data_IF_814761993055
#
_entry.id   IF_814761993055
#
_cell.length_a   1.000
_cell.length_b   1.000
_cell.length_c   1.000
_cell.angle_alpha   90.00
_cell.angle_beta   90.00
_cell.angle_gamma   90.00
#
_symmetry.space_group_name_H-M   'P 1'
#
loop_
_entity.id
_entity.type
_entity.pdbx_description
1 polymer ?
#
# COMPACT_ATOMS: atom_id res chain seq x y z
N UNK A 1 -17.51 -54.07 -37.90
CA UNK A 1 -16.48 -55.15 -37.92
C UNK A 1 -15.06 -55.22 -36.95
N UNK A 2 -15.57 -56.22 -36.44
CA UNK A 2 -14.78 -57.10 -35.39
C UNK A 2 -13.19 -56.70 -34.36
N UNK A 3 -13.52 -56.27 -33.40
CA UNK A 3 -13.37 -57.16 -32.60
C UNK A 3 -11.26 -57.54 -32.11
N UNK A 4 -10.93 -57.16 -31.33
CA UNK A 4 -10.50 -57.59 -29.84
C UNK A 4 -9.43 -57.51 -29.29
N UNK A 5 -8.90 -57.52 -28.37
CA UNK A 5 -8.81 -58.21 -27.33
C UNK A 5 -8.30 -57.73 -26.00
N UNK A 6 -8.42 -57.99 -24.94
CA UNK A 6 -7.84 -57.99 -23.31
C UNK A 6 -7.15 -59.35 -22.96
N UNK A 7 -5.86 -58.83 -22.43
CA UNK A 7 -5.30 -59.88 -21.71
C UNK A 7 -4.87 -59.23 -19.85
N UNK A 8 -5.20 -60.10 -19.41
CA UNK A 8 -4.88 -60.43 -18.13
C UNK A 8 -3.55 -60.91 -17.64
N UNK A 9 -2.93 -60.46 -16.25
CA UNK A 9 -1.84 -61.81 -15.93
C UNK A 9 -0.63 -60.61 -15.10
N UNK A 10 -0.30 -60.91 -14.02
CA UNK A 10 -0.38 -61.45 -12.77
C UNK A 10 0.48 -61.04 -11.71
N UNK A 11 -0.20 -61.76 -10.30
CA UNK A 11 0.73 -61.30 -9.55
C UNK A 11 1.91 -61.58 -9.09
N UNK A 12 2.60 -61.34 -8.49
CA UNK A 12 4.52 -61.76 -7.64
C UNK A 12 4.49 -61.07 -6.28
N UNK A 13 3.97 -61.66 -5.18
CA UNK A 13 4.18 -61.40 -3.79
C UNK A 13 5.54 -62.11 -3.48
N UNK A 14 6.21 -62.01 -2.27
CA UNK A 14 7.58 -62.76 -1.80
C UNK A 14 8.78 -61.95 -1.67
N UNK A 15 9.29 -61.43 -0.67
CA UNK A 15 9.08 -62.10 1.03
C UNK A 15 10.65 -60.87 1.62
N UNK A 16 9.87 -61.17 2.67
CA UNK A 16 10.84 -60.37 4.13
C UNK A 16 12.49 -61.07 3.92
N UNK A 17 13.39 -60.16 4.45
CA UNK A 17 14.32 -60.49 5.23
C UNK A 17 14.92 -59.75 6.35
N UNK A 18 14.67 -60.31 6.97
CA UNK A 18 15.15 -59.22 8.59
C UNK A 18 16.48 -59.57 8.66
N UNK A 19 16.87 -58.82 8.59
CA UNK A 19 18.96 -58.62 9.02
C UNK A 19 18.72 -57.59 10.42
N UNK A 20 19.27 -58.53 11.46
CA UNK A 20 19.54 -58.44 12.84
C UNK A 20 20.83 -57.61 12.99
N UNK A 21 21.17 -56.26 12.63
CA UNK A 21 22.58 -56.21 13.19
C UNK A 21 23.03 -55.09 14.98
N UNK A 22 23.72 -55.58 15.73
CA UNK A 22 23.96 -55.51 16.98
C UNK A 22 24.39 -53.94 17.36
N UNK A 23 23.54 -53.65 18.85
CA UNK A 23 24.07 -52.27 19.22
C UNK A 23 25.61 -52.23 19.53
N UNK A 24 26.18 -50.89 19.08
CA UNK A 24 27.50 -50.58 20.21
C UNK A 24 26.99 -48.69 20.30
N UNK A 25 27.74 -49.10 21.48
CA UNK A 25 26.54 -47.86 21.99
C UNK A 25 27.79 -46.39 21.51
N UNK A 26 26.79 -45.31 21.39
CA UNK A 26 27.42 -43.78 21.64
C UNK A 26 26.72 -43.32 22.66
N UNK A 27 27.29 -42.38 23.70
CA UNK A 27 26.95 -42.09 24.48
C UNK A 27 26.39 -40.83 24.12
N UNK A 28 25.12 -40.40 24.40
CA UNK A 28 24.20 -39.15 23.59
C UNK A 28 24.62 -38.22 25.06
N UNK A 29 25.16 -37.48 24.24
CA UNK A 29 25.62 -36.18 25.33
C UNK A 29 24.12 -35.16 24.93
N UNK A 30 23.69 -35.24 26.21
CA UNK A 30 22.08 -34.62 26.14
C UNK A 30 22.52 -33.07 26.22
N UNK A 31 22.79 -32.21 25.07
CA UNK A 31 22.12 -31.17 24.73
C UNK A 31 21.20 -30.90 24.91
N UNK A 32 21.00 -30.02 25.95
CA UNK A 32 19.68 -29.14 26.37
C UNK A 32 19.30 -28.47 25.39
N UNK A 33 18.02 -28.42 24.89
CA UNK A 33 17.85 -27.21 24.02
C UNK A 33 17.75 -25.87 24.86
N UNK A 34 18.80 -25.01 24.31
CA UNK A 34 18.77 -23.60 24.97
C UNK A 34 17.69 -22.82 24.91
N UNK A 35 16.86 -22.51 26.01
CA UNK A 35 15.75 -21.69 25.68
C UNK A 35 15.86 -20.47 25.58
N UNK A 36 16.29 -20.08 24.07
CA UNK A 36 16.75 -18.30 24.48
C UNK A 36 16.42 -18.16 23.25
N UNK A 37 14.69 -18.29 22.70
CA UNK A 37 13.41 -18.37 21.63
C UNK A 37 13.35 -17.07 22.00
N UNK A 38 13.82 -15.77 21.92
CA UNK A 38 13.02 -14.52 22.53
C UNK A 38 11.28 -14.85 21.59
N UNK A 39 10.65 -14.82 22.54
CA UNK A 39 8.87 -15.07 22.43
C UNK A 39 8.65 -13.72 21.51
N UNK A 40 8.45 -13.74 20.40
CA UNK A 40 7.54 -12.76 19.45
C UNK A 40 6.82 -12.58 20.00
N UNK A 41 6.56 -11.52 20.60
CA UNK A 41 5.24 -10.78 21.67
C UNK A 41 4.20 -10.74 20.24
N UNK A 42 3.20 -11.72 20.14
CA UNK A 42 2.06 -11.57 19.52
C UNK A 42 1.69 -10.00 19.36
N UNK A 43 1.73 -9.18 18.00
CA UNK A 43 1.55 -8.08 17.66
C UNK A 43 0.01 -7.97 18.04
N UNK A 44 -0.47 -6.87 19.51
CA UNK A 44 -1.61 -6.69 19.75
C UNK A 44 -2.58 -5.95 18.48
N UNK A 45 -3.57 -6.83 18.59
CA UNK A 45 -4.29 -6.02 17.09
C UNK A 45 -6.01 -6.50 17.38
N UNK A 46 -6.51 -4.96 17.64
CA UNK A 46 -7.50 -4.80 17.74
C UNK A 46 -8.53 -5.29 16.22
N UNK A 47 -9.64 -4.99 16.65
CA UNK A 47 -11.06 -5.61 16.03
C UNK A 47 -11.12 -4.11 15.29
N UNK A 48 -10.69 -4.25 13.89
CA UNK A 48 -11.60 -3.29 13.14
C UNK A 48 -12.81 -3.28 12.81
N UNK A 49 -13.87 -2.04 12.82
CA UNK A 49 -15.39 -1.99 13.03
C UNK A 49 -15.52 -2.57 11.83
N UNK A 50 -16.99 -2.15 11.59
CA UNK A 50 -17.77 -2.46 10.38
C UNK A 50 -17.62 -1.16 9.59
N UNK A 51 -17.99 -0.99 8.00
CA UNK A 51 -17.93 -0.05 7.25
C UNK A 51 -19.39 0.39 7.48
N UNK A 52 -19.07 1.81 7.72
CA UNK A 52 -20.20 2.84 7.84
C UNK A 52 -19.90 3.91 7.10
N UNK A 53 -21.14 4.16 6.13
CA UNK A 53 -21.32 5.26 5.28
C UNK A 53 -21.32 6.36 6.59
N UNK A 54 -20.45 7.98 5.79
CA UNK A 54 -20.53 9.45 6.28
C UNK A 54 -20.98 9.66 4.83
N UNK A 55 -21.52 10.94 4.95
CA UNK A 55 -21.84 11.75 4.59
C UNK A 55 -21.07 13.41 4.31
N UNK A 56 -20.25 13.78 3.80
CA UNK A 56 -19.20 14.50 3.64
C UNK A 56 -19.31 15.48 2.20
N UNK A 57 -19.39 17.09 2.41
CA UNK A 57 -19.47 17.71 1.48
C UNK A 57 -21.04 17.53 0.40
N UNK A 58 -22.46 16.60 1.20
CA UNK A 58 -23.14 16.06 0.51
C UNK A 58 -23.37 14.41 -0.32
N UNK A 59 -21.92 14.18 -0.50
CA UNK A 59 -21.17 13.07 -1.13
C UNK A 59 -21.07 12.29 0.25
N UNK A 60 -21.76 10.16 -0.14
CA UNK A 60 -21.39 9.38 0.42
C UNK A 60 -20.12 9.13 0.49
N UNK A 61 -19.38 8.81 1.33
CA UNK A 61 -18.18 8.21 1.42
C UNK A 61 -18.10 6.37 2.66
N UNK A 62 -17.56 5.46 2.37
CA UNK A 62 -17.68 4.45 3.05
C UNK A 62 -16.18 4.81 3.42
N UNK A 63 -16.43 4.13 5.19
CA UNK A 63 -15.34 4.74 6.39
C UNK A 63 -15.48 3.41 7.12
N UNK A 64 -14.12 3.07 7.55
CA UNK A 64 -13.79 1.96 8.97
C UNK A 64 -13.14 2.22 9.63
N UNK A 65 -13.22 1.86 10.64
CA UNK A 65 -12.41 3.11 12.01
C UNK A 65 -12.12 1.39 12.50
N UNK A 66 -10.72 1.66 13.91
CA UNK A 66 -10.20 0.80 14.76
C UNK A 66 -9.90 1.79 15.92
N UNK A 67 -9.58 0.94 16.81
CA UNK A 67 -8.98 1.97 18.31
C UNK A 67 -10.09 3.23 18.43
N UNK A 68 -9.12 3.37 20.30
CA UNK A 68 -9.77 4.33 20.35
C UNK A 68 -10.66 5.87 20.47
N UNK A 69 -11.55 5.93 20.39
CA UNK A 69 -11.94 7.37 19.77
C UNK A 69 -11.10 8.36 19.99
N UNK A 70 -10.31 8.81 21.56
CA UNK A 70 -10.19 9.17 21.84
C UNK A 70 -8.11 9.36 21.76
N UNK A 71 -8.44 8.48 21.00
CA UNK A 71 -6.44 8.31 20.68
C UNK A 71 -6.14 9.30 19.49
N UNK A 72 -5.03 9.51 19.64
CA UNK A 72 -4.27 10.45 18.69
C UNK A 72 -4.71 9.74 16.91
N UNK A 73 -5.34 10.82 15.87
CA UNK A 73 -5.63 10.20 14.86
C UNK A 73 -4.69 9.95 14.01
N UNK A 74 -5.66 8.63 12.90
CA UNK A 74 -4.26 8.39 12.00
C UNK A 74 -5.36 8.32 10.56
N UNK A 75 -5.05 8.48 9.50
CA UNK A 75 -6.06 8.10 7.92
C UNK A 75 -5.42 7.47 7.40
N UNK A 76 -5.94 6.73 6.64
CA UNK A 76 -5.37 5.73 5.32
C UNK A 76 -6.06 6.04 4.63
N UNK A 77 -5.60 6.44 3.33
CA UNK A 77 -5.44 6.88 1.99
C UNK A 77 -5.23 5.44 1.08
N UNK A 78 -5.61 4.52 0.56
CA UNK A 78 -5.52 3.88 -0.52
C UNK A 78 -4.86 4.03 -1.87
N UNK A 79 -4.32 3.24 -2.42
CA UNK A 79 -3.75 3.27 -3.63
C UNK A 79 -4.88 3.35 -4.83
N UNK A 80 -4.55 3.74 -6.51
CA UNK A 80 -5.71 4.14 -6.94
C UNK A 80 -6.51 2.69 -6.82
N UNK A 81 -8.28 3.28 -7.42
CA UNK A 81 -9.00 2.11 -7.60
C UNK A 81 -9.07 0.53 -6.07
N UNK A 82 -8.26 1.16 -5.34
CA UNK A 82 -8.37 -0.01 -4.46
C UNK A 82 -9.24 0.41 -2.87
N UNK A 83 -10.26 -0.70 -3.06
CA UNK A 83 -10.91 -0.79 -1.94
C UNK A 83 -10.28 -0.72 -0.31
N UNK A 84 -10.44 0.06 0.54
CA UNK A 84 -9.80 0.75 2.28
C UNK A 84 -9.77 -0.83 2.46
N UNK A 85 -10.94 -1.73 2.85
CA UNK A 85 -10.58 -3.25 3.25
C UNK A 85 -9.76 -4.12 2.95
N UNK A 86 -9.00 -3.87 1.59
CA UNK A 86 -7.61 -4.87 1.41
C UNK A 86 -6.58 -4.33 0.94
N UNK A 87 -6.51 -3.15 1.25
CA UNK A 87 -5.28 -1.88 1.30
C UNK A 87 -4.41 -2.08 2.46
N UNK A 88 -5.60 -1.96 3.83
CA UNK A 88 -4.89 -1.86 5.22
C UNK A 88 -5.33 -3.30 6.12
N UNK A 89 -5.36 -4.21 5.34
CA UNK A 89 -5.86 -5.72 5.81
C UNK A 89 -4.80 -6.24 6.84
N UNK A 90 -3.69 -5.75 7.18
CA UNK A 90 -2.62 -5.84 7.50
C UNK A 90 -2.07 -4.94 8.74
N UNK A 91 -2.32 -3.70 8.39
CA UNK A 91 -1.71 -2.59 9.31
C UNK A 91 -2.99 -1.95 10.20
N UNK A 92 -4.04 -1.87 9.91
CA UNK A 92 -4.86 -0.93 10.04
C UNK A 92 -5.67 -1.37 11.96
N UNK A 93 -5.65 -3.02 12.25
CA UNK A 93 -6.20 -3.31 13.76
C UNK A 93 -4.77 -3.31 14.63
N UNK A 94 -3.52 -3.30 13.75
CA UNK A 94 -2.38 -3.15 14.38
C UNK A 94 -2.50 -1.81 15.34
N UNK A 95 -2.52 -0.74 14.38
CA UNK A 95 -2.36 1.02 14.28
C UNK A 95 -3.45 1.11 15.20
N UNK A 96 -4.85 0.61 15.20
CA UNK A 96 -5.42 0.77 16.28
C UNK A 96 -5.16 0.12 17.86
N UNK A 97 -4.52 -0.68 18.14
CA UNK A 97 -3.78 -0.83 18.99
C UNK A 97 -3.60 0.12 20.36
N UNK A 98 -2.95 1.16 18.82
CA UNK A 98 -2.53 2.55 19.78
C UNK A 98 -2.75 4.23 19.69
N UNK A 99 -3.68 3.84 18.40
CA UNK A 99 -4.35 5.21 17.89
C UNK A 99 -5.39 4.93 17.28
N UNK A 100 -6.54 6.24 17.04
CA UNK A 100 -7.63 6.00 16.67
C UNK A 100 -7.44 6.22 15.11
N UNK A 101 -7.44 4.76 13.91
CA UNK A 101 -7.34 4.79 12.66
C UNK A 101 -8.75 4.42 12.20
N UNK A 102 -8.56 5.42 11.00
CA UNK A 102 -9.78 5.53 9.63
C UNK A 102 -9.31 4.93 8.77
N UNK A 103 -9.87 4.48 7.96
CA UNK A 103 -9.92 4.44 6.34
C UNK A 103 -10.81 4.61 5.83
N UNK A 104 -11.21 5.49 4.80
CA UNK A 104 -12.02 5.37 3.80
C UNK A 104 -11.92 5.29 1.99
N UNK A 105 -13.22 4.65 1.40
CA UNK A 105 -13.08 4.63 0.19
C UNK A 105 -13.12 5.57 -0.31
N UNK A 106 -12.31 6.35 -1.01
CA UNK A 106 -12.53 7.54 -1.88
C UNK A 106 -13.67 7.28 -3.23
N UNK A 107 -14.32 8.28 -3.92
CA UNK A 107 -15.33 8.46 -4.72
C UNK A 107 -14.72 7.54 -6.07
N UNK A 108 -15.36 6.97 -5.89
CA UNK A 108 -15.35 5.91 -7.06
C UNK A 108 -14.78 4.89 -6.83
N UNK A 109 -14.71 4.20 -5.44
CA UNK A 109 -13.69 3.39 -5.07
C UNK A 109 -14.71 2.64 -4.41
N UNK A 110 -14.75 1.22 -4.25
CA UNK A 110 -15.34 0.56 -2.94
C UNK A 110 -17.30 0.59 -2.86
N UNK A 111 -17.24 1.39 -1.46
CA UNK A 111 -18.98 1.57 -0.86
C UNK A 111 -18.77 2.67 -1.15
N UNK A 112 -18.12 3.81 -1.55
CA UNK A 112 -18.77 5.51 -1.72
C UNK A 112 -18.85 5.68 -3.07
N UNK A 113 -19.82 6.94 -3.26
CA UNK A 113 -20.13 7.53 -3.88
C UNK A 113 -19.36 7.30 -4.92
N UNK A 114 -19.95 7.88 -6.64
CA UNK A 114 -19.50 8.11 -7.69
C UNK A 114 -19.14 9.93 -7.89
N UNK A 115 -17.81 9.72 -8.13
CA UNK A 115 -17.44 11.31 -8.19
C UNK A 115 -18.70 12.10 -9.20
N UNK A 116 -18.66 13.06 -9.04
CA UNK A 116 -20.37 13.76 -10.04
C UNK A 116 -19.49 14.84 -10.93
N UNK A 117 -18.22 14.84 -11.48
CA UNK A 117 -17.38 15.59 -12.09
C UNK A 117 -16.12 14.76 -12.70
N UNK A 118 -15.20 15.32 -13.04
CA UNK A 118 -13.62 15.02 -12.84
C UNK A 118 -13.09 15.54 -11.93
N UNK A 119 -12.08 15.05 -11.27
CA UNK A 119 -11.37 15.69 -9.83
C UNK A 119 -9.75 15.56 -10.49
N UNK A 120 -9.42 16.70 -9.43
CA UNK A 120 -7.85 16.42 -9.25
C UNK A 120 -7.40 15.62 -7.82
N UNK A 121 -6.39 15.79 -7.60
CA UNK A 121 -5.79 15.59 -5.99
C UNK A 121 -6.03 16.95 -5.15
N UNK A 122 -6.38 17.86 -5.84
CA UNK A 122 -6.75 19.19 -4.56
C UNK A 122 -8.64 19.05 -4.43
N UNK A 123 -9.68 18.36 -5.20
CA UNK A 123 -10.52 17.77 -5.08
C UNK A 123 -10.95 16.79 -4.27
N UNK A 124 -9.62 15.74 -4.27
CA UNK A 124 -9.60 14.72 -3.51
C UNK A 124 -9.41 15.09 -2.41
N UNK A 125 -8.17 15.75 -1.78
CA UNK A 125 -7.90 16.18 -0.56
C UNK A 125 -8.68 17.20 0.29
N UNK A 126 -9.73 18.16 -0.56
CA UNK A 126 -11.03 18.62 -0.11
C UNK A 126 -11.54 17.48 0.80
N UNK A 127 -12.10 16.33 -0.25
CA UNK A 127 -12.92 15.13 0.42
C UNK A 127 -12.46 14.57 1.94
N UNK A 128 -11.04 14.80 1.66
CA UNK A 128 -10.33 13.77 2.33
C UNK A 128 -10.09 14.75 3.80
N UNK A 129 -10.18 16.15 3.59
CA UNK A 129 -10.43 16.84 4.81
C UNK A 129 -11.63 16.87 5.69
N UNK A 130 -13.11 16.55 4.66
CA UNK A 130 -14.46 16.98 4.60
C UNK A 130 -14.77 15.22 5.45
N UNK A 131 -13.74 14.50 5.17
CA UNK A 131 -14.04 13.04 5.62
C UNK A 131 -13.36 12.98 7.45
N UNK A 132 -12.30 13.65 7.76
CA UNK A 132 -12.17 13.90 8.81
C UNK A 132 -12.93 14.47 9.79
N UNK A 133 -13.40 15.22 9.32
CA UNK A 133 -14.69 16.41 9.67
C UNK A 133 -15.80 15.55 10.23
N UNK A 134 -16.16 15.04 9.69
CA UNK A 134 -17.34 13.52 9.64
C UNK A 134 -17.04 13.01 10.64
N UNK A 135 -15.55 12.07 10.72
CA UNK A 135 -14.99 10.98 11.81
C UNK A 135 -14.90 11.81 12.97
N UNK A 136 -15.27 13.16 13.14
CA UNK A 136 -14.85 14.14 13.78
C UNK A 136 -13.46 13.92 14.64
N UNK A 137 -12.16 14.22 13.35
CA UNK A 137 -11.04 13.79 13.98
C UNK A 137 -11.12 15.22 13.73
N UNK A 138 -10.66 15.83 15.04
CA UNK A 138 -10.57 17.71 15.11
C UNK A 138 -9.31 17.98 15.21
N UNK A 139 -8.34 17.28 16.27
CA UNK A 139 -6.77 17.38 16.41
C UNK A 139 -5.79 17.12 14.85
N UNK A 140 -5.13 17.14 14.84
CA UNK A 140 -3.49 16.76 13.61
C UNK A 140 -3.55 15.48 13.77
N UNK A 141 -3.79 14.80 12.62
CA UNK A 141 -3.97 13.29 12.13
C UNK A 141 -2.68 13.34 11.37
N UNK A 142 -2.18 11.99 11.61
CA UNK A 142 -1.19 11.39 10.62
C UNK A 142 -1.76 10.38 9.62
N UNK A 143 -1.29 11.21 8.31
CA UNK A 143 -1.81 10.72 6.71
C UNK A 143 -1.17 9.50 6.81
N UNK A 144 -1.43 8.35 6.45
CA UNK A 144 -1.01 7.50 5.38
C UNK A 144 -1.39 6.73 4.08
N UNK A 145 -0.61 7.32 3.29
CA UNK A 145 -1.01 7.34 1.73
C UNK A 145 -0.13 6.39 0.80
N UNK A 146 -1.38 5.22 0.23
CA UNK A 146 -0.31 4.63 -0.52
C UNK A 146 -0.65 4.81 -2.23
N UNK A 147 0.78 4.29 -2.87
CA UNK A 147 0.51 4.83 -4.43
C UNK A 147 -0.12 6.40 -4.61
N UNK A 148 -1.07 6.38 -5.53
CA UNK A 148 -1.95 7.54 -5.93
C UNK A 148 -2.25 8.30 -4.83
N UNK A 149 -2.93 7.30 -3.53
CA UNK A 149 -3.50 7.78 -2.22
C UNK A 149 -2.39 8.72 -1.38
N UNK A 150 -1.34 8.44 -1.25
CA UNK A 150 0.19 9.67 -1.28
C UNK A 150 0.10 11.13 -1.35
N UNK A 151 -0.42 11.10 -2.98
CA UNK A 151 -0.55 12.17 -3.75
C UNK A 151 -1.65 12.71 -3.35
N UNK A 152 -2.63 12.60 -2.96
CA UNK A 152 -4.02 12.82 -2.13
C UNK A 152 -3.74 13.32 -0.44
N UNK A 153 -3.10 12.23 0.20
CA UNK A 153 -2.21 12.85 1.65
C UNK A 153 -1.47 13.82 1.62
N UNK A 154 -0.11 14.23 0.71
CA UNK A 154 0.51 15.52 0.58
C UNK A 154 -0.73 16.56 0.14
N UNK A 155 -1.26 16.37 -0.75
CA UNK A 155 -2.43 17.67 -1.18
C UNK A 155 -3.36 18.18 -0.06
N UNK A 156 -3.94 17.30 0.93
CA UNK A 156 -4.32 17.48 2.11
C UNK A 156 -3.43 17.92 3.42
N UNK A 157 -2.22 17.83 3.36
CA UNK A 157 -1.16 18.42 4.19
C UNK A 157 -0.88 19.66 3.75
N UNK A 158 -0.77 19.79 2.54
CA UNK A 158 -0.42 21.49 2.09
C UNK A 158 -1.85 22.13 2.07
N UNK A 159 -2.89 22.15 1.81
CA UNK A 159 -4.21 22.67 2.02
C UNK A 159 -4.86 22.94 3.49
N UNK A 160 -4.29 22.17 4.30
CA UNK A 160 -4.49 22.54 5.41
C UNK A 160 -3.36 21.70 6.71
N UNK A 161 -2.50 22.07 6.72
CA UNK A 161 -1.46 21.98 7.59
C UNK A 161 -1.22 21.98 9.01
N UNK A 162 -2.29 22.87 9.39
CA UNK A 162 -2.62 22.64 11.19
C UNK A 162 -3.20 21.31 11.37
N UNK A 163 -4.37 20.73 10.14
CA UNK A 163 -4.26 19.86 10.42
C UNK A 163 -4.20 18.17 10.00
N UNK A 164 -2.73 18.29 9.91
CA UNK A 164 -2.37 17.46 9.87
C UNK A 164 -0.94 16.93 10.52
N UNK A 165 0.03 16.51 11.11
CA UNK A 165 0.87 16.00 12.31
C UNK A 165 2.12 15.37 11.67
N UNK A 166 1.58 14.81 10.47
CA UNK A 166 2.52 14.11 9.38
C UNK A 166 1.95 13.33 8.61
N UNK A 167 2.65 13.10 7.59
CA UNK A 167 2.88 12.15 6.26
C UNK A 167 3.55 11.03 6.18
N UNK A 168 2.84 9.81 6.12
CA UNK A 168 3.83 8.29 5.64
C UNK A 168 3.14 8.10 4.14
N UNK A 169 4.29 7.78 3.31
CA UNK A 169 4.09 7.48 1.94
C UNK A 169 4.37 6.35 1.93
N UNK A 170 3.51 5.51 1.33
CA UNK A 170 4.05 4.09 0.73
C UNK A 170 4.19 3.71 -0.46
N UNK A 171 5.06 3.86 -1.26
CA UNK A 171 5.37 3.71 -2.92
C UNK A 171 4.93 4.65 -3.18
N UNK A 172 4.75 6.10 -2.81
CA UNK A 172 3.86 6.76 -3.47
C UNK A 172 4.58 7.53 -4.92
N UNK A 173 3.61 7.37 -5.77
CA UNK A 173 3.85 7.99 -7.13
C UNK A 173 4.60 9.34 -7.19
N UNK A 174 5.70 9.91 -6.90
CA UNK A 174 5.79 11.73 -7.77
C UNK A 174 5.44 12.42 -8.51
N UNK A 175 5.25 13.27 -8.57
CA UNK A 175 4.99 13.83 -9.28
C UNK A 175 6.24 13.94 -10.44
N UNK A 176 5.46 14.07 -12.38
CA UNK A 176 6.95 13.00 -13.24
C UNK A 176 6.75 12.01 -13.34
N UNK A 177 6.37 10.77 -12.35
CA UNK A 177 6.41 9.88 -12.95
C UNK A 177 5.98 9.17 -14.14
N UNK A 178 4.29 9.28 -13.84
CA UNK A 178 3.39 8.89 -15.04
C UNK A 178 3.99 9.66 -16.24
N UNK A 179 4.46 11.00 -16.73
CA UNK A 179 4.79 11.27 -17.73
C UNK A 179 6.15 10.72 -18.26
N UNK A 180 7.11 10.34 -17.14
CA UNK A 180 8.34 9.32 -17.70
C UNK A 180 7.79 8.34 -18.82
N UNK A 181 6.59 7.08 -17.56
CA UNK A 181 6.21 6.09 -18.35
C UNK A 181 5.47 6.25 -19.43
N UNK A 182 4.50 7.59 -19.59
CA UNK A 182 3.90 7.65 -21.26
C UNK A 182 4.99 7.93 -22.16
N UNK A 183 6.04 8.48 -21.75
CA UNK A 183 6.79 9.01 -22.65
C UNK A 183 7.41 7.34 -23.26
N UNK A 184 8.37 6.84 -22.15
CA UNK A 184 9.20 5.50 -22.79
C UNK A 184 8.57 4.47 -23.22
N UNK A 185 7.31 4.28 -22.56
CA UNK A 185 6.72 3.06 -22.93
C UNK A 185 5.65 3.12 -24.04
N UNK A 186 5.81 1.80 -24.92
CA UNK A 186 5.27 1.91 -26.25
C UNK A 186 4.18 2.15 -26.28
N UNK A 187 3.18 2.54 -27.24
CA UNK A 187 1.60 2.40 -27.31
C UNK A 187 1.44 1.44 -27.75
N UNK A 188 1.43 0.56 -28.60
CA UNK A 188 1.33 -0.50 -29.19
C UNK A 188 2.52 -1.96 -28.81
N UNK A 189 1.64 -3.08 -28.75
CA UNK A 189 2.62 -4.37 -28.43
C UNK A 189 2.34 -4.77 -27.16
N UNK A 190 2.34 -6.34 -27.23
CA UNK A 190 2.68 -6.60 -25.27
C UNK A 190 3.41 -6.27 -24.46
N UNK A 191 4.29 -5.62 -24.61
CA UNK A 191 5.56 -4.79 -24.17
C UNK A 191 5.20 -3.65 -23.23
N UNK A 192 5.28 -3.55 -22.12
CA UNK A 192 5.20 -2.18 -21.33
C UNK A 192 3.36 -1.44 -21.43
N UNK A 193 2.89 -2.02 -22.68
CA UNK A 193 1.18 -1.32 -22.57
C UNK A 193 0.41 -1.76 -21.65
N UNK A 194 0.38 -2.47 -21.05
CA UNK A 194 -0.35 -2.75 -19.78
C UNK A 194 -0.18 -1.36 -18.86
N UNK A 195 1.11 -1.43 -18.36
CA UNK A 195 1.62 -0.42 -17.68
C UNK A 195 1.83 1.35 -17.92
N UNK A 196 1.77 1.34 -19.27
CA UNK A 196 1.33 2.34 -20.19
C UNK A 196 -0.23 2.54 -19.79
N UNK A 197 -1.13 1.61 -20.15
CA UNK A 197 -2.47 2.12 -19.87
C UNK A 197 -2.68 2.42 -19.19
N UNK A 198 -2.15 2.23 -18.04
CA UNK A 198 -2.98 2.37 -16.53
C UNK A 198 -2.63 3.60 -16.50
N UNK A 199 -1.44 4.63 -16.40
CA UNK A 199 -1.32 5.90 -16.59
C UNK A 199 -1.62 6.48 -17.99
N UNK A 200 -2.24 6.06 -18.99
CA UNK A 200 -3.09 6.55 -19.99
C UNK A 200 -4.54 6.85 -19.61
N UNK A 201 -4.96 5.42 -19.37
CA UNK A 201 -6.20 5.74 -18.07
C UNK A 201 -6.67 6.54 -17.28
N UNK A 202 -6.01 6.47 -16.24
CA UNK A 202 -5.72 7.54 -15.31
C UNK A 202 -5.76 9.32 -15.92
N UNK A 203 -5.37 9.73 -16.73
CA UNK A 203 -5.03 10.97 -17.48
C UNK A 203 -6.73 11.47 -17.93
N UNK A 204 -7.35 10.45 -18.19
CA UNK A 204 -8.44 10.45 -19.13
C UNK A 204 -10.26 10.45 -17.98
N UNK A 205 -10.60 11.22 -17.19
CA UNK A 205 -11.91 11.01 -16.33
C UNK A 205 -12.80 10.19 -16.77
N UNK A 206 -13.03 9.59 -17.74
CA UNK A 206 -13.74 8.80 -18.23
C UNK A 206 -13.68 7.24 -18.53
N UNK A 207 -12.08 7.17 -18.45
CA UNK A 207 -11.52 6.23 -18.18
C UNK A 207 -11.14 5.40 -17.07
N UNK A 208 -11.31 6.22 -15.73
CA UNK A 208 -11.14 5.82 -14.49
C UNK A 208 -12.17 5.96 -13.77
N UNK A 209 -12.51 5.04 -12.88
CA UNK A 209 -13.62 5.15 -12.08
C UNK A 209 -13.59 6.29 -11.22
N UNK A 210 -12.52 6.54 -10.76
CA UNK A 210 -12.40 7.70 -9.67
C UNK A 210 -12.25 8.89 -10.74
N UNK A 211 -12.91 9.24 -11.96
CA UNK A 211 -12.87 10.01 -12.38
C UNK A 211 -11.89 11.34 -12.18
N UNK A 212 -10.74 10.69 -11.88
CA UNK A 212 -9.19 11.22 -11.93
C UNK A 212 -8.97 11.95 -13.29
N UNK A 213 -8.70 13.55 -13.19
CA UNK A 213 -7.57 13.77 -14.19
C UNK A 213 -6.58 14.24 -14.05
N UNK A 214 -5.71 12.74 -14.21
CA UNK A 214 -4.56 13.17 -13.80
C UNK A 214 -3.73 13.53 -14.74
N UNK A 215 -3.83 13.80 -15.85
CA UNK A 215 -2.83 15.14 -16.52
C UNK A 215 -3.28 16.55 -15.90
N UNK A 216 -4.27 17.21 -15.53
CA UNK A 216 -4.30 18.15 -14.33
C UNK A 216 -3.81 17.94 -13.29
N UNK A 217 -4.20 16.85 -12.65
CA UNK A 217 -3.60 16.61 -11.17
C UNK A 217 -2.18 16.47 -11.06
N UNK A 218 -1.53 15.79 -11.63
CA UNK A 218 -0.06 15.10 -11.48
C UNK A 218 0.67 16.70 -11.96
N UNK A 219 0.22 17.48 -13.01
CA UNK A 219 0.74 18.99 -13.09
C UNK A 219 0.80 19.69 -12.41
N UNK A 220 -0.56 19.81 -11.28
CA UNK A 220 -0.86 20.75 -9.98
C UNK A 220 0.13 19.81 -8.83
N UNK A 221 0.48 18.76 -8.78
CA UNK A 221 1.40 18.47 -8.09
C UNK A 221 2.88 18.15 -7.79
N UNK A 222 3.27 18.84 -8.73
CA UNK A 222 4.92 19.50 -9.43
C UNK A 222 4.95 20.60 -8.34
N UNK A 223 4.21 21.48 -8.39
CA UNK A 223 4.00 22.88 -7.43
C UNK A 223 3.46 22.89 -6.33
N UNK A 224 3.41 21.16 -5.63
CA UNK A 224 2.95 21.41 -4.03
C UNK A 224 4.10 21.55 -3.22
N UNK A 225 4.12 22.20 -2.17
CA UNK A 225 5.29 22.59 -1.08
C UNK A 225 3.87 21.92 0.33
N UNK A 226 5.23 21.90 1.36
CA UNK A 226 4.27 21.57 2.38
C UNK A 226 5.28 22.61 3.28
N UNK A 227 4.20 22.99 4.66
CA UNK A 227 5.19 23.75 6.01
C UNK A 227 5.79 22.65 6.27
N UNK A 228 7.23 23.13 6.87
CA UNK A 228 8.69 23.06 7.36
C UNK A 228 8.12 21.74 8.73
N UNK A 229 7.43 22.06 9.45
CA UNK A 229 6.68 21.64 10.59
C UNK A 229 6.04 20.29 10.42
N UNK A 230 5.74 19.86 9.15
CA UNK A 230 4.93 18.69 8.74
C UNK A 230 6.18 17.63 8.58
N UNK A 231 5.79 16.86 9.66
CA UNK A 231 7.12 15.51 9.57
C UNK A 231 6.74 14.70 8.46
N UNK A 232 7.44 14.32 7.09
CA UNK A 232 7.46 13.31 5.94
C UNK A 232 7.96 11.98 6.07
N UNK A 233 7.86 11.16 5.72
CA UNK A 233 8.25 9.77 5.57
C UNK A 233 7.96 8.88 4.98
N UNK A 234 8.67 8.56 3.43
CA UNK A 234 8.22 7.95 2.16
C UNK A 234 9.64 6.50 2.27
N UNK A 235 8.57 5.53 1.94
CA UNK A 235 8.64 4.38 2.07
C UNK A 235 8.39 3.86 0.46
N UNK A 236 9.82 3.43 -0.16
CA UNK A 236 9.92 3.06 -1.27
C UNK A 236 10.12 1.54 -1.49
N UNK A 237 9.73 0.88 -2.74
CA UNK A 237 10.06 -0.45 -2.72
C UNK A 237 11.79 -0.43 -3.33
N UNK A 238 12.54 -1.87 -3.08
CA UNK A 238 13.35 -2.34 -3.18
C UNK A 238 13.01 -3.54 -4.37
N UNK A 239 12.42 -3.97 -4.59
CA UNK A 239 11.98 -4.95 -5.77
C UNK A 239 11.06 -4.09 -6.62
N UNK A 240 11.19 -3.42 -7.49
CA UNK A 240 10.77 -3.22 -8.33
C UNK A 240 9.48 -4.05 -9.34
N UNK A 241 9.03 -3.60 -9.89
CA UNK A 241 7.96 -4.79 -10.78
C UNK A 241 7.68 -4.48 -11.92
N UNK A 242 8.67 -4.30 -13.03
CA UNK A 242 8.60 -3.93 -14.06
C UNK A 242 7.54 -4.91 -14.80
N UNK A 243 6.49 -4.81 -15.98
CA UNK A 243 5.96 -5.80 -17.00
C UNK A 243 7.10 -6.39 -17.66
N UNK A 244 7.06 -7.76 -17.85
CA UNK A 244 7.92 -9.01 -18.36
C UNK A 244 8.54 -8.47 -19.26
N UNK A 245 7.22 -8.06 -19.89
CA UNK A 245 7.89 -7.10 -21.68
C UNK A 245 8.61 -5.84 -21.76
N UNK A 246 9.07 -5.40 -20.98
CA UNK A 246 9.94 -4.40 -20.75
C UNK A 246 11.24 -4.59 -20.73
N UNK A 247 12.40 -3.98 -21.33
CA UNK A 247 13.75 -4.46 -21.47
C UNK A 247 14.44 -3.42 -20.56
N UNK A 248 15.73 -4.18 -20.53
CA UNK A 248 16.85 -3.80 -19.40
C UNK A 248 16.42 -2.58 -19.22
N UNK A 249 16.68 -1.83 -20.60
CA UNK A 249 16.93 -0.10 -20.60
C UNK A 249 16.15 0.75 -19.96
N UNK A 250 14.63 -0.24 -20.65
CA UNK A 250 13.41 0.30 -19.67
C UNK A 250 12.68 0.37 -18.67
N UNK A 251 13.73 -0.44 -17.99
CA UNK A 251 13.59 -0.70 -16.58
C UNK A 251 14.32 0.21 -15.58
N UNK A 252 15.49 0.30 -16.03
CA UNK A 252 16.53 1.39 -15.31
C UNK A 252 16.27 2.84 -15.66
N UNK A 253 15.43 3.10 -16.64
CA UNK A 253 14.67 4.16 -17.18
C UNK A 253 13.44 4.48 -16.15
N UNK A 254 13.03 3.90 -15.93
CA UNK A 254 11.76 3.64 -15.22
C UNK A 254 12.15 4.24 -14.12
N UNK A 255 12.82 3.16 -13.35
CA UNK A 255 12.97 3.18 -11.36
C UNK A 255 14.25 4.50 -11.69
N UNK A 256 15.11 4.84 -12.44
CA UNK A 256 15.45 6.51 -12.43
C UNK A 256 14.44 7.77 -12.37
N UNK A 257 13.53 7.40 -13.04
CA UNK A 257 11.74 8.41 -13.01
C UNK A 257 11.46 8.08 -11.38
N UNK A 258 11.30 7.06 -10.92
CA UNK A 258 10.51 6.46 -9.75
C UNK A 258 11.16 7.33 -8.54
N UNK A 259 12.74 6.95 -8.82
CA UNK A 259 13.68 7.76 -7.51
C UNK A 259 13.74 9.20 -7.55
N UNK A 260 13.72 9.65 -8.93
CA UNK A 260 13.82 10.82 -8.91
C UNK A 260 12.46 11.61 -8.47
N UNK A 261 10.86 10.98 -8.32
CA UNK A 261 9.95 11.71 -7.85
C UNK A 261 9.94 11.02 -5.95
N UNK A 262 10.72 9.95 -5.65
CA UNK A 262 11.05 9.94 -4.33
C UNK A 262 11.94 11.16 -3.76
N UNK A 263 12.50 11.32 -4.58
CA UNK A 263 13.45 12.38 -4.21
C UNK A 263 12.83 13.95 -3.87
N UNK A 264 11.80 14.10 -5.13
CA UNK A 264 10.67 15.49 -5.17
C UNK A 264 9.87 15.01 -3.90
N UNK A 265 9.23 14.01 -3.49
CA UNK A 265 8.45 14.01 -1.59
C UNK A 265 9.62 14.46 -1.04
N UNK A 266 11.25 14.32 -0.66
CA UNK A 266 12.10 14.55 0.25
C UNK A 266 12.20 16.22 0.55
N UNK A 267 11.91 16.86 -1.17
CA UNK A 267 12.12 18.62 -0.66
C UNK A 267 11.16 19.53 -0.58
N UNK A 268 9.86 18.33 0.19
CA UNK A 268 8.67 19.25 0.29
C UNK A 268 9.00 19.38 1.87
N UNK A 269 9.35 18.69 2.74
CA UNK A 269 9.99 18.93 3.83
C UNK A 269 11.40 18.77 4.21
N UNK A 270 11.49 20.28 5.33
CA UNK A 270 12.93 20.01 5.80
C UNK A 270 13.35 19.04 6.73
N UNK A 271 12.46 18.21 6.76
CA UNK A 271 12.74 16.97 7.94
C UNK A 271 11.91 16.14 7.34
N UNK A 272 11.70 15.46 5.71
CA UNK A 272 11.85 14.83 5.08
C UNK A 272 12.69 13.58 4.92
N UNK A 273 12.12 12.20 5.15
CA UNK A 273 12.97 10.74 5.43
C UNK A 273 12.53 10.26 4.39
N UNK A 274 13.23 9.16 3.38
CA UNK A 274 12.93 8.27 2.46
C UNK A 274 14.15 7.00 2.84
N UNK A 275 13.13 6.02 3.04
CA UNK A 275 13.99 4.40 3.55
C UNK A 275 13.23 3.26 2.07
N UNK A 276 14.40 2.62 1.58
CA UNK A 276 14.10 1.94 0.72
C UNK A 276 13.78 0.77 1.42
N UNK A 277 12.84 0.30 1.33
CA UNK A 277 12.17 -0.91 1.84
C UNK A 277 12.59 -2.52 1.64
N UNK A 278 13.53 -2.79 2.26
CA UNK A 278 14.10 -4.22 1.92
C UNK A 278 12.90 -5.43 1.70
N UNK A 279 13.21 -5.98 0.36
CA UNK A 279 12.10 -7.49 -0.14
C UNK A 279 10.82 -7.00 0.11
N UNK A 280 10.41 -5.90 -0.16
CA UNK A 280 9.01 -5.06 -0.66
C UNK A 280 9.04 -4.97 -2.00
N UNK A 281 7.47 -4.69 -2.67
CA UNK A 281 7.29 -3.97 -3.97
C UNK A 281 6.12 -3.08 -3.28
N UNK A 282 5.48 -2.81 -4.66
CA UNK A 282 4.75 -1.85 -4.30
C UNK A 282 3.62 -1.68 -3.25
N UNK A 283 3.38 -3.08 -2.68
CA UNK A 283 2.43 -3.15 -1.05
C UNK A 283 3.55 -3.12 -0.51
N UNK A 284 3.63 -2.07 0.18
CA UNK A 284 4.73 -1.65 1.57
C UNK A 284 3.56 -2.22 2.59
N UNK A 285 2.52 -2.04 2.77
CA UNK A 285 1.95 -2.64 4.17
C UNK A 285 1.56 -4.41 4.28
N UNK A 286 1.38 -4.76 3.13
CA UNK A 286 1.49 -6.06 3.05
C UNK A 286 2.52 -7.03 3.23
N UNK A 287 3.28 -6.27 2.91
CA UNK A 287 4.98 -6.75 3.04
C UNK A 287 5.68 -6.48 4.34
N UNK A 288 5.38 -5.41 4.61
CA UNK A 288 6.01 -5.05 5.71
C UNK A 288 5.34 -4.38 7.07
N UNK A 289 4.24 -5.06 7.34
CA UNK A 289 3.39 -4.06 8.28
C UNK A 289 4.12 -4.16 9.61
N UNK A 290 4.84 -4.43 10.02
CA UNK A 290 5.30 -3.81 10.96
C UNK A 290 6.63 -2.78 10.93
N UNK A 291 7.23 -2.71 10.06
CA UNK A 291 7.66 -1.40 9.74
C UNK A 291 6.60 0.00 9.50
N UNK A 292 5.51 -0.30 8.43
CA UNK A 292 4.67 0.60 8.73
C UNK A 292 3.79 1.11 9.99
N UNK A 293 3.68 0.20 10.80
CA UNK A 293 3.15 0.32 12.05
C UNK A 293 4.24 1.20 12.83
N UNK A 294 5.54 1.25 12.93
CA UNK A 294 6.53 1.82 13.40
C UNK A 294 6.87 3.17 13.29
N UNK A 295 6.88 3.31 12.10
CA UNK A 295 6.99 4.68 11.30
C UNK A 295 5.69 5.48 11.83
N UNK A 296 4.02 4.55 11.55
CA UNK A 296 3.02 5.77 11.95
C UNK A 296 2.95 5.69 13.12
N UNK A 297 3.45 4.93 14.45
CA UNK A 297 3.98 5.28 16.18
C UNK A 297 4.90 6.91 16.29
N UNK A 298 6.02 6.38 14.77
CA UNK A 298 7.14 7.55 15.47
C UNK A 298 6.53 9.06 14.83
N UNK A 299 5.56 9.08 13.87
CA UNK A 299 4.65 10.56 13.40
C UNK A 299 3.88 11.16 14.16
N UNK A 300 2.84 10.47 15.16
CA UNK A 300 2.01 10.46 16.31
C UNK A 300 2.63 11.83 17.32
N UNK A 301 1.72 12.45 17.34
CA UNK A 301 2.02 13.96 18.39
C UNK A 301 2.47 13.17 19.67
N UNK A 302 3.09 13.75 20.81
CA UNK A 302 3.63 12.88 21.72
C UNK A 302 2.86 13.79 23.02
#
# INVERSE_FOLDING_TARGET
MARGGVRHGARGAVGAALSLVLLTGCTLIDEEPSQGGAKVRAVEQVRVGDVTPVRAGGRPFATRCAGDADAPGVLLVAAEGTPMARAWASVQGRIGAFARVCAYDRLGVGRSGRPPAAQTFDDMAADLLRVLDRLRMTEPVVLVGQSLGGTVAVSAAAQAPDRVAGVLLLDAAGPGYPAAVLDRLPVTGRRGAAERRVWSDLRSPSDNPEHLDGGRAFAAAESLDLRDDVALVALTHSIARHPRSTSPRQQADLESAWEAGQNRWLRLSSAGRLERVDLAGHDIAAARPELVVHRVRELLPR
#
